data_IF_949976347117
#
_entry.id   IF_949976347117
#
_cell.length_a   1.000
_cell.length_b   1.000
_cell.length_c   1.000
_cell.angle_alpha   90.00
_cell.angle_beta   90.00
_cell.angle_gamma   90.00
#
_symmetry.space_group_name_H-M   'P 1'
#
loop_
_entity.id
_entity.type
_entity.pdbx_description
1 polymer ?
#
# COMPACT_ATOMS: atom_id res chain seq x y z
N UNK A 1 19.75 11.10 -4.50
CA UNK A 1 18.53 10.88 -4.88
C UNK A 1 17.47 11.42 -3.71
N UNK A 2 15.90 12.02 -3.75
CA UNK A 2 15.11 12.30 -2.77
C UNK A 2 14.21 11.66 -3.28
N UNK A 3 13.72 10.85 -2.77
CA UNK A 3 12.39 9.60 -3.26
C UNK A 3 11.02 10.59 -3.17
N UNK A 4 10.79 11.07 -2.19
CA UNK A 4 9.74 11.96 -1.74
C UNK A 4 9.49 13.06 -2.36
N UNK A 5 10.58 13.49 -3.22
CA UNK A 5 10.46 14.77 -4.21
C UNK A 5 9.80 13.86 -5.63
N UNK A 6 10.66 12.55 -5.79
CA UNK A 6 10.07 12.54 -6.80
C UNK A 6 8.45 11.48 -6.80
N UNK A 7 8.11 11.32 -6.03
CA UNK A 7 6.78 11.10 -5.56
C UNK A 7 6.27 12.02 -6.06
N UNK A 8 6.26 13.20 -5.09
CA UNK A 8 6.10 14.55 -5.79
C UNK A 8 6.06 15.03 -6.98
N UNK A 9 6.61 14.97 -7.75
CA UNK A 9 6.64 15.19 -8.93
C UNK A 9 5.91 14.68 -9.62
N UNK A 10 5.58 13.07 -9.47
CA UNK A 10 4.60 12.24 -10.24
C UNK A 10 3.00 12.46 -9.56
N UNK A 11 2.81 12.55 -8.50
CA UNK A 11 1.52 13.66 -7.48
C UNK A 11 0.77 14.53 -8.91
N UNK A 12 2.16 15.68 -9.10
CA UNK A 12 1.35 17.05 -9.57
C UNK A 12 0.49 16.68 -10.73
N UNK A 13 0.47 15.34 -11.38
CA UNK A 13 -0.42 14.71 -12.61
C UNK A 13 -1.74 14.75 -11.99
N UNK A 14 -2.18 14.43 -10.28
CA UNK A 14 -3.22 13.71 -9.85
C UNK A 14 -3.39 15.17 -9.06
N UNK A 15 -4.23 16.22 -9.77
CA UNK A 15 -4.56 17.36 -8.43
C UNK A 15 -5.51 16.74 -7.30
N UNK A 16 -6.47 15.64 -7.83
CA UNK A 16 -7.27 15.58 -6.89
C UNK A 16 -6.86 14.65 -5.49
N UNK A 17 -6.03 14.19 -5.75
CA UNK A 17 -4.80 13.37 -4.69
C UNK A 17 -4.98 14.30 -3.16
N UNK A 18 -5.29 13.71 -2.32
CA UNK A 18 -5.25 14.26 -1.24
C UNK A 18 -3.46 13.55 -0.34
N UNK A 19 -2.80 14.84 -0.06
CA UNK A 19 -1.25 14.23 -0.01
C UNK A 19 -0.90 14.48 1.35
N UNK A 20 -0.42 13.70 2.15
CA UNK A 20 -0.37 14.51 3.51
C UNK A 20 1.31 14.02 3.97
N UNK A 21 2.47 15.23 4.19
CA UNK A 21 3.81 15.32 4.38
C UNK A 21 3.73 15.35 5.37
N UNK A 22 4.63 15.15 6.10
CA UNK A 22 5.58 15.39 6.83
C UNK A 22 7.10 14.84 7.48
N UNK A 23 8.16 15.69 7.27
CA UNK A 23 9.59 15.68 7.33
C UNK A 23 9.88 14.50 6.11
N UNK A 24 10.29 12.94 6.69
CA UNK A 24 10.73 12.42 5.79
C UNK A 24 9.50 11.15 5.41
N UNK A 25 8.06 11.24 5.53
CA UNK A 25 7.22 11.11 5.40
C UNK A 25 6.27 11.28 4.56
N UNK A 26 5.62 10.48 3.64
CA UNK A 26 4.50 11.11 2.45
C UNK A 26 3.36 10.01 2.75
N UNK A 27 1.95 10.31 2.40
CA UNK A 27 0.97 9.65 2.11
C UNK A 27 0.17 10.54 1.74
N UNK A 28 -0.89 9.42 0.68
CA UNK A 28 -1.80 9.30 -0.05
C UNK A 28 -3.40 8.98 0.78
N UNK A 29 -4.18 9.59 0.82
CA UNK A 29 -5.76 9.09 1.25
C UNK A 29 -6.26 8.85 -0.30
N UNK A 30 -7.07 7.57 0.57
CA UNK A 30 -8.18 7.16 -0.62
C UNK A 30 -8.71 7.69 -1.66
N UNK A 31 -9.31 7.95 -2.32
CA UNK A 31 -10.37 8.33 -2.96
C UNK A 31 -11.78 7.68 -3.04
N UNK A 32 -12.12 6.76 -2.24
CA UNK A 32 -12.98 6.24 -2.33
C UNK A 32 -13.13 5.35 -0.79
N UNK A 33 -14.11 5.19 -0.15
CA UNK A 33 -14.33 4.42 1.10
C UNK A 33 -13.82 2.62 0.93
N UNK A 34 -13.51 2.13 -0.38
CA UNK A 34 -12.70 1.01 -0.65
C UNK A 34 -11.27 0.92 -1.43
N UNK A 35 -10.80 2.33 -0.97
CA UNK A 35 -9.31 2.26 -1.15
C UNK A 35 -8.75 2.20 0.12
N UNK A 36 -7.13 2.00 0.13
CA UNK A 36 -6.65 2.00 1.46
C UNK A 36 -5.31 3.19 1.63
N UNK A 37 -5.03 3.50 2.90
CA UNK A 37 -3.79 4.71 2.29
C UNK A 37 -2.56 4.21 1.61
N UNK A 38 -2.22 4.67 1.05
CA UNK A 38 -0.55 4.43 0.54
C UNK A 38 0.66 5.31 1.06
N UNK A 39 1.61 4.91 1.86
CA UNK A 39 2.04 5.85 2.63
C UNK A 39 3.74 5.17 2.33
N UNK A 40 5.09 6.53 2.27
CA UNK A 40 6.55 6.33 2.25
C UNK A 40 6.62 6.78 3.55
N UNK A 41 8.17 6.08 4.18
CA UNK A 41 8.73 6.76 4.89
C UNK A 41 9.98 6.27 4.57
N UNK A 42 11.15 7.65 4.82
CA UNK A 42 12.59 7.28 4.36
C UNK A 42 13.34 7.80 5.99
N UNK A 43 13.38 6.76 6.72
CA UNK A 43 14.27 6.86 7.32
C UNK A 43 15.66 6.17 7.14
N UNK A 44 16.95 7.07 8.57
CA UNK A 44 18.24 6.79 8.76
C UNK A 44 19.00 5.89 7.41
N UNK A 45 17.98 4.19 7.75
CA UNK A 45 18.66 3.08 7.47
C UNK A 45 17.86 2.25 6.27
N UNK A 46 16.62 2.71 6.09
CA UNK A 46 15.56 2.17 4.79
C UNK A 46 14.49 2.94 4.28
N UNK A 47 14.12 2.56 3.63
CA UNK A 47 12.43 2.63 3.34
C UNK A 47 11.37 1.88 3.32
N UNK A 48 10.41 2.28 3.79
CA UNK A 48 9.51 1.86 4.11
C UNK A 48 8.23 1.88 3.30
N UNK A 49 7.29 1.19 2.69
CA UNK A 49 6.01 1.29 2.00
C UNK A 49 5.11 0.70 3.00
N UNK A 50 3.50 1.22 2.93
CA UNK A 50 2.58 0.58 3.36
C UNK A 50 1.72 0.84 2.61
N UNK A 51 0.55 0.39 2.85
CA UNK A 51 -0.84 -0.41 2.56
C UNK A 51 -1.66 -0.06 3.69
N UNK A 52 -2.40 0.76 4.08
CA UNK A 52 -2.88 0.72 5.49
C UNK A 52 -1.56 0.37 6.80
N UNK A 53 -2.13 -0.88 7.17
CA UNK A 53 -1.34 -1.97 8.12
C UNK A 53 -0.72 -3.16 7.24
N UNK A 54 -0.17 -3.20 6.33
CA UNK A 54 0.38 -3.44 5.35
C UNK A 54 1.90 -2.84 5.25
N UNK A 55 3.23 -2.96 5.49
CA UNK A 55 4.37 -2.97 4.70
C UNK A 55 5.34 -3.74 4.08
N UNK A 56 6.25 -3.00 3.48
CA UNK A 56 7.73 -3.94 3.36
C UNK A 56 9.13 -2.50 3.63
N UNK A 57 9.55 -3.24 3.88
CA UNK A 57 10.88 -2.60 3.60
C UNK A 57 11.72 -2.67 2.78
N UNK A 58 12.74 -1.94 2.24
CA UNK A 58 13.65 -1.97 1.37
C UNK A 58 14.63 -1.16 1.78
N UNK A 59 16.14 -1.65 1.38
CA UNK A 59 17.47 -1.03 1.64
C UNK A 59 17.32 0.41 0.83
N UNK A 60 18.48 1.09 1.08
CA UNK A 60 18.56 2.49 0.08
C UNK A 60 19.14 2.51 -1.18
N UNK A 61 19.43 1.40 -1.57
CA UNK A 61 20.29 0.59 -2.72
C UNK A 61 19.43 0.17 -3.63
N UNK A 62 17.89 0.18 -3.09
CA UNK A 62 16.54 -0.32 -3.74
C UNK A 62 15.55 0.43 -4.18
N UNK A 63 16.10 1.54 -4.23
CA UNK A 63 14.81 2.78 -4.10
C UNK A 63 14.18 2.82 -5.33
N UNK A 64 14.15 2.65 -6.53
CA UNK A 64 13.33 1.97 -7.35
C UNK A 64 12.61 0.74 -7.36
N UNK A 65 12.71 0.32 -6.52
CA UNK A 65 11.81 -0.49 -5.66
C UNK A 65 10.92 -0.37 -5.20
N UNK A 66 11.06 0.36 -3.92
CA UNK A 66 10.47 1.28 -3.20
C UNK A 66 9.28 2.03 -3.83
N UNK A 67 9.81 3.20 -5.09
CA UNK A 67 8.91 3.89 -5.26
C UNK A 67 8.06 2.81 -6.27
N UNK A 68 8.66 1.99 -7.47
CA UNK A 68 7.53 1.06 -7.63
C UNK A 68 6.43 -0.02 -7.15
N UNK A 69 7.04 0.03 -5.78
CA UNK A 69 5.84 -0.34 -4.82
C UNK A 69 5.03 0.73 -4.20
N UNK A 70 5.14 1.77 -3.74
CA UNK A 70 4.23 2.81 -3.55
C UNK A 70 3.47 2.92 -4.69
N UNK A 71 4.01 3.51 -5.97
CA UNK A 71 2.95 3.08 -7.53
C UNK A 71 2.05 1.84 -7.83
N UNK A 72 2.77 1.09 -7.42
CA UNK A 72 1.85 -0.35 -7.17
C UNK A 72 0.61 -0.41 -6.24
N UNK A 73 1.04 0.10 -5.52
CA UNK A 73 -0.33 0.46 -4.06
C UNK A 73 -1.53 1.21 -4.55
N UNK A 74 -1.19 2.23 -5.78
CA UNK A 74 -1.78 3.41 -6.12
C UNK A 74 -2.62 2.56 -7.23
N UNK A 75 -2.68 1.80 -8.06
CA UNK A 75 -3.18 1.12 -8.91
C UNK A 75 -3.75 -0.07 -8.76
N UNK A 76 -4.74 -0.05 -10.02
CA UNK A 76 -6.21 -0.76 -9.64
C UNK A 76 -5.49 -2.33 -10.04
N UNK A 77 -4.09 -2.59 -10.31
CA UNK A 77 -3.59 -4.03 -10.30
C UNK A 77 -3.03 -4.39 -9.09
N UNK A 78 -3.28 -3.68 -7.83
CA UNK A 78 -3.11 -4.26 -6.55
C UNK A 78 -4.55 -4.07 -5.82
N UNK A 79 -4.89 -4.93 -5.05
CA UNK A 79 -5.55 -4.95 -3.70
C UNK A 79 -5.15 -5.24 -2.66
N UNK A 80 -5.45 -4.80 -1.06
CA UNK A 80 -5.29 -4.55 0.15
C UNK A 80 -6.49 -6.06 0.60
N UNK A 81 -6.00 -7.38 1.04
CA UNK A 81 -7.10 -8.12 1.35
C UNK A 81 -6.64 -7.94 2.74
N UNK A 82 -8.02 -7.24 3.79
CA UNK A 82 -7.68 -7.08 5.06
C UNK A 82 -8.41 -8.08 5.93
N UNK A 83 -8.47 -8.72 6.95
CA UNK A 83 -8.62 -10.09 7.86
C UNK A 83 -8.77 -9.04 9.21
N UNK A 84 -10.26 -8.98 9.47
CA UNK A 84 -10.90 -8.21 10.83
C UNK A 84 -11.76 -9.43 11.87
N UNK A 85 -11.40 -9.09 13.21
CA UNK A 85 -11.97 -9.94 14.26
C UNK A 85 -12.32 -9.08 15.00
N UNK A 86 -13.38 -8.89 16.03
CA UNK A 86 -14.13 -8.00 16.77
C UNK A 86 -14.06 -6.44 16.29
N UNK A 87 -14.13 -6.11 15.10
CA UNK A 87 -13.84 -5.10 14.49
C UNK A 87 -12.82 -4.70 14.15
N UNK A 88 -11.42 -5.28 14.52
CA UNK A 88 -10.22 -4.77 14.59
C UNK A 88 -9.48 -5.72 13.63
N UNK A 89 -8.82 -5.00 12.65
CA UNK A 89 -8.12 -5.27 11.45
C UNK A 89 -6.76 -5.91 12.29
N UNK A 90 -6.13 -7.21 11.68
CA UNK A 90 -5.07 -7.82 12.09
C UNK A 90 -4.75 -8.88 11.34
N UNK A 91 -4.70 -8.46 10.29
CA UNK A 91 -3.99 -9.46 8.58
C UNK A 91 -3.87 -8.75 7.55
N UNK A 92 -3.23 -8.06 6.83
CA UNK A 92 -3.24 -7.64 5.79
C UNK A 92 -2.35 -8.63 4.75
N UNK A 93 -2.83 -8.92 3.76
CA UNK A 93 -1.93 -9.53 2.45
C UNK A 93 -2.26 -8.53 1.74
N UNK A 94 -0.95 -8.43 0.62
CA UNK A 94 -1.27 -7.57 -0.52
C UNK A 94 -1.40 -8.58 -1.81
N UNK A 95 -2.42 -8.54 -2.58
CA UNK A 95 -3.02 -9.16 -3.98
C UNK A 95 -2.46 -8.06 -5.05
N UNK A 96 -1.87 -8.86 -5.90
CA UNK A 96 -1.69 -8.44 -7.18
C UNK A 96 -2.69 -9.39 -8.47
N UNK A 97 -3.20 -8.78 -9.66
CA UNK A 97 -3.55 -9.09 -10.47
C UNK A 97 -2.94 -9.46 -11.63
N UNK A 98 -2.93 -10.63 -11.79
CA UNK A 98 -1.87 -11.12 -12.95
C UNK A 98 -3.13 -12.70 -13.20
N UNK A 99 -2.87 -12.15 -14.70
CA UNK A 99 -3.89 -13.24 -15.82
C UNK A 99 -4.93 -13.09 -15.72
N UNK A 100 -5.45 -12.30 -14.76
CA UNK A 100 -7.19 -12.55 -14.35
C UNK A 100 -7.63 -12.79 -13.14
N UNK A 101 -6.36 -13.22 -12.39
CA UNK A 101 -6.16 -13.85 -11.05
C UNK A 101 -5.56 -13.18 -9.71
N UNK A 102 -6.22 -12.68 -8.27
CA UNK A 102 -5.60 -12.37 -7.42
C UNK A 102 -4.30 -13.45 -7.15
N UNK A 103 -3.32 -12.75 -7.18
CA UNK A 103 -2.21 -13.66 -6.32
C UNK A 103 -1.61 -12.51 -5.00
N UNK A 104 -1.42 -13.52 -4.28
CA UNK A 104 -1.00 -12.96 -2.93
C UNK A 104 0.37 -13.05 -2.70
N UNK A 105 0.95 -12.21 -2.27
CA UNK A 105 2.41 -11.76 -2.91
C UNK A 105 2.81 -11.74 -0.86
N UNK A 106 2.36 -11.11 -0.20
CA UNK A 106 2.98 -10.60 1.01
C UNK A 106 1.82 -10.63 2.59
N UNK A 107 2.24 -10.79 3.22
CA UNK A 107 1.75 -10.67 4.56
C UNK A 107 2.53 -9.58 5.57
N UNK A 108 1.39 -9.01 6.30
CA UNK A 108 1.56 -7.97 7.72
C UNK A 108 0.08 -8.65 8.62
N UNK A 109 0.57 -9.39 10.14
CA UNK A 109 0.31 -9.53 10.63
C UNK A 109 -0.31 -9.16 11.67
N UNK A 110 -0.61 -8.84 12.63
CA UNK A 110 -1.03 -8.88 14.63
C UNK A 110 -0.82 -9.81 15.07
N UNK A 111 -0.18 -10.46 15.96
CA UNK A 111 -0.71 -11.70 17.33
C UNK A 111 -2.05 -11.42 17.67
N UNK A 112 -2.92 -11.57 17.23
CA UNK A 112 -4.82 -11.37 17.90
C UNK A 112 -5.14 -12.66 18.83
N UNK A 113 -5.29 -12.11 20.38
CA UNK A 113 -5.79 -13.19 21.60
C UNK A 113 -6.98 -13.29 21.09
N UNK A 114 -7.93 -12.84 20.24
CA UNK A 114 -9.33 -12.52 20.08
C UNK A 114 -9.34 -13.86 19.02
N UNK A 115 -8.71 -15.16 19.38
CA UNK A 115 -9.25 -16.28 18.27
C UNK A 115 -10.57 -16.96 18.12
N UNK A 116 -11.55 -16.67 19.50
CA UNK A 116 -12.61 -17.22 19.53
C UNK A 116 -14.00 -16.17 18.69
N UNK A 117 -13.34 -14.87 18.20
CA UNK A 117 -14.38 -14.70 17.47
C UNK A 117 -14.05 -14.36 15.91
N UNK A 118 -15.57 -14.50 15.56
CA UNK A 118 -15.54 -14.81 14.16
C UNK A 118 -15.11 -14.04 13.20
N UNK A 119 -14.22 -14.01 11.80
CA UNK A 119 -12.99 -13.32 11.07
C UNK A 119 -13.93 -12.72 10.04
N UNK A 120 -13.67 -11.86 9.45
CA UNK A 120 -14.53 -11.45 8.54
C UNK A 120 -13.07 -10.77 7.19
N UNK A 121 -13.38 -10.41 6.33
CA UNK A 121 -12.41 -10.53 4.86
C UNK A 121 -13.33 -9.19 4.15
N UNK A 122 -12.15 -8.04 4.03
CA UNK A 122 -12.51 -6.66 2.99
C UNK A 122 -11.12 -6.71 2.48
N UNK A 123 -11.58 -6.86 1.20
CA UNK A 123 -10.94 -6.41 -0.29
C UNK A 123 -11.15 -4.56 -0.40
N UNK A 124 -9.72 -4.41 -0.47
CA UNK A 124 -9.78 -2.62 -0.71
C UNK A 124 -8.60 -2.56 -1.37
N UNK A 125 -9.05 -1.57 -2.68
CA UNK A 125 -8.39 -1.01 -4.37
C UNK A 125 -8.33 0.36 -4.56
N UNK A 126 -7.14 0.51 -4.83
CA UNK A 126 -6.87 2.05 -5.43
C UNK A 126 -6.96 1.98 -6.65
N UNK A 127 -7.71 3.01 -7.75
CA UNK A 127 -7.97 3.11 -8.57
C UNK A 127 -7.04 4.41 -9.66
N UNK A 128 -6.37 4.49 -8.99
CA UNK A 128 -5.52 5.81 -9.54
C UNK A 128 -4.56 6.21 -10.62
N UNK A 129 -3.84 4.52 -10.54
CA UNK A 129 -2.88 4.51 -12.02
C UNK A 129 -4.06 2.82 -12.72
N UNK A 130 -3.72 3.00 -14.00
CA UNK A 130 -4.21 2.04 -14.42
C UNK A 130 -2.46 1.27 -14.83
N UNK A 131 -1.86 -0.17 -14.25
CA UNK A 131 -1.83 -1.10 -14.20
C UNK A 131 -1.57 -1.78 -15.53
N UNK A 132 -0.28 -1.83 -16.40
CA UNK A 132 -0.39 -2.68 -17.47
C UNK A 132 0.11 -4.38 -17.00
N UNK A 133 -1.31 -4.72 -17.40
CA UNK A 133 -0.69 -6.03 -17.89
C UNK A 133 0.09 -6.62 -18.40
N UNK A 134 1.56 -7.09 -18.43
CA UNK A 134 2.64 -7.63 -18.44
C UNK A 134 1.73 -9.02 -19.39
N UNK A 135 1.37 -8.93 -20.74
CA UNK A 135 1.04 -10.00 -21.28
C UNK A 135 2.29 -10.32 -21.83
#
# INVERSE_FOLDING_TARGET
MNPISEIKKKLEKYPELQTHEDGNFISIKPLSSDGFEVWFSGDEGEFTVGFDGWHEHFDKSEVEYALNCFAFGLSNVCRLKVKSRGGKNYKWVMEALEEEKWVSYSTTALFNLAFWQKSKVKYYSNNILSGSQNN
#
